data_IF_350700083708
#
_entry.id   IF_350700083708
#
_cell.length_a   1.000
_cell.length_b   1.000
_cell.length_c   1.000
_cell.angle_alpha   90.00
_cell.angle_beta   90.00
_cell.angle_gamma   90.00
#
_symmetry.space_group_name_H-M   'P 1'
#
loop_
_entity.id
_entity.type
_entity.pdbx_description
1 polymer ?
#
# COMPACT_ATOMS: atom_id res chain seq x y z
N UNK A 1 -2.67 8.01 14.10
CA UNK A 1 -1.99 7.66 13.14
C UNK A 1 -2.78 5.89 12.98
N UNK A 2 -3.16 6.22 11.65
CA UNK A 2 -3.91 5.09 10.78
C UNK A 2 -3.02 4.39 10.26
N UNK A 3 -1.40 4.58 9.59
CA UNK A 3 -0.59 3.91 9.10
C UNK A 3 0.62 3.62 9.92
N UNK A 4 0.97 2.20 10.32
CA UNK A 4 2.69 2.05 10.62
C UNK A 4 3.43 1.52 9.96
N UNK A 5 4.40 1.72 10.05
CA UNK A 5 5.71 0.94 9.26
C UNK A 5 6.57 0.34 10.33
N UNK A 6 6.85 -0.82 10.59
CA UNK A 6 8.01 -1.63 11.77
C UNK A 6 8.96 -2.00 10.98
N UNK A 7 10.06 -1.85 11.04
CA UNK A 7 10.84 -2.22 10.52
C UNK A 7 12.18 -2.94 11.85
N UNK A 8 12.29 -4.15 11.91
CA UNK A 8 13.32 -5.45 12.51
C UNK A 8 12.75 -4.87 13.95
N UNK A 9 11.54 -4.93 14.28
CA UNK A 9 11.42 -4.47 16.11
C UNK A 9 12.46 -5.67 16.91
N UNK A 10 12.66 -4.86 18.15
CA UNK A 10 13.03 -5.89 19.28
C UNK A 10 11.81 -6.31 19.97
N UNK A 11 11.28 -7.11 19.36
CA UNK A 11 10.02 -7.69 19.76
C UNK A 11 10.47 -9.22 20.85
N UNK A 12 11.66 -9.32 21.25
CA UNK A 12 12.32 -10.34 22.29
C UNK A 12 12.31 -9.51 23.72
N UNK A 13 12.31 -8.66 23.49
CA UNK A 13 12.95 -6.89 24.71
C UNK A 13 11.72 -8.15 26.02
N UNK A 14 12.11 -7.69 27.32
CA UNK A 14 11.37 -7.70 28.51
C UNK A 14 10.69 -9.40 28.34
N UNK A 15 10.80 -10.46 28.17
CA UNK A 15 10.37 -11.52 28.10
C UNK A 15 9.40 -11.60 26.87
N UNK A 16 9.21 -10.83 25.68
CA UNK A 16 8.40 -9.65 25.23
C UNK A 16 6.81 -9.50 25.28
N UNK A 17 7.16 -8.50 26.62
CA UNK A 17 6.08 -8.10 27.82
C UNK A 17 5.06 -7.33 27.02
N UNK A 18 6.04 -6.29 25.66
CA UNK A 18 5.22 -5.28 24.58
C UNK A 18 4.45 -5.95 23.85
N UNK A 19 5.33 -6.88 23.30
CA UNK A 19 4.52 -8.22 21.88
C UNK A 19 3.19 -8.93 22.76
N UNK A 20 3.27 -8.97 23.50
CA UNK A 20 2.10 -9.93 24.53
C UNK A 20 1.12 -8.91 24.52
N UNK A 21 1.38 -8.02 25.08
CA UNK A 21 0.12 -6.44 25.53
C UNK A 21 -0.50 -6.16 24.05
N UNK A 22 0.62 -5.91 22.90
CA UNK A 22 -0.20 -5.27 21.95
C UNK A 22 -1.00 -6.76 21.03
N UNK A 23 -0.56 -7.72 20.98
CA UNK A 23 -1.48 -8.85 20.64
C UNK A 23 -2.63 -8.85 21.06
N UNK A 24 -2.50 -8.67 22.78
CA UNK A 24 -3.95 -8.64 23.64
C UNK A 24 -4.52 -7.28 23.29
N UNK A 25 -3.95 -6.32 23.06
CA UNK A 25 -4.84 -5.01 22.12
C UNK A 25 -5.37 -5.33 21.31
N UNK A 26 -4.48 -6.17 20.40
CA UNK A 26 -5.20 -6.43 18.93
C UNK A 26 -6.38 -7.36 19.00
N UNK A 27 -6.17 -8.50 19.94
CA UNK A 27 -7.57 -9.17 20.37
C UNK A 27 -8.90 -8.79 20.91
N UNK A 28 -8.76 -7.66 21.48
CA UNK A 28 -9.70 -6.79 22.08
C UNK A 28 -10.35 -5.76 21.71
N UNK A 29 -10.19 -5.23 20.27
CA UNK A 29 -10.29 -3.69 19.92
C UNK A 29 -10.33 -4.00 18.58
N UNK A 30 -11.27 -3.04 18.04
CA UNK A 30 -11.27 -2.88 16.40
C UNK A 30 -10.31 -1.77 16.09
N UNK A 31 -9.40 -2.37 14.84
CA UNK A 31 -8.76 -1.43 14.42
C UNK A 31 -9.16 -1.24 12.87
N UNK A 32 -9.96 -1.69 12.62
CA UNK A 32 -11.12 -0.73 11.33
C UNK A 32 -9.82 0.06 10.48
N UNK A 33 -9.68 0.73 8.96
CA UNK A 33 -9.04 1.45 8.65
C UNK A 33 -7.83 1.79 9.24
N UNK A 34 -6.69 1.08 9.80
CA UNK A 34 -5.78 0.54 10.15
C UNK A 34 -4.70 -0.27 9.21
N UNK A 35 -3.58 0.34 9.23
CA UNK A 35 -2.43 -0.54 8.08
C UNK A 35 -1.50 -0.65 10.01
N UNK A 36 -0.96 -2.13 9.18
CA UNK A 36 0.64 -2.53 9.86
C UNK A 36 1.32 -2.90 8.94
N UNK A 37 2.47 -2.87 8.38
CA UNK A 37 3.64 -3.54 7.97
C UNK A 37 4.87 -3.37 9.13
N UNK A 38 5.39 -4.87 9.19
CA UNK A 38 6.47 -5.38 9.53
C UNK A 38 7.66 -5.80 8.41
N UNK A 39 8.86 -5.44 8.30
CA UNK A 39 10.14 -5.92 7.87
C UNK A 39 11.05 -6.26 8.69
N UNK A 40 11.13 -7.74 8.33
CA UNK A 40 12.02 -8.41 9.09
C UNK A 40 13.49 -9.10 8.61
N UNK A 41 14.24 -8.62 9.24
CA UNK A 41 15.81 -8.78 8.31
C UNK A 41 16.06 -9.94 8.42
N UNK A 42 16.82 -10.48 7.71
CA UNK A 42 17.32 -11.68 8.11
C UNK A 42 19.09 -11.66 8.98
N UNK A 43 19.05 -11.95 10.30
CA UNK A 43 19.79 -11.36 11.10
C UNK A 43 20.62 -12.45 11.75
N UNK A 44 20.10 -13.95 11.23
CA UNK A 44 20.61 -15.38 11.68
C UNK A 44 21.64 -16.12 10.59
N UNK A 45 21.63 -15.23 9.46
CA UNK A 45 22.17 -15.90 8.06
C UNK A 45 21.04 -17.04 7.68
N UNK A 46 20.12 -17.29 8.11
CA UNK A 46 19.08 -18.64 7.76
C UNK A 46 18.19 -18.09 6.88
N UNK A 47 18.15 -18.26 5.75
CA UNK A 47 17.18 -17.65 4.66
C UNK A 47 16.24 -18.28 4.74
N UNK A 48 15.62 -19.51 5.63
CA UNK A 48 14.93 -20.23 5.54
C UNK A 48 13.97 -19.80 7.17
N UNK A 49 13.04 -19.42 7.27
CA UNK A 49 12.52 -18.67 8.67
C UNK A 49 11.69 -20.14 8.92
N UNK A 50 11.46 -21.41 8.40
CA UNK A 50 10.88 -22.41 9.22
C UNK A 50 11.80 -22.99 10.37
N UNK A 51 13.23 -22.80 9.68
CA UNK A 51 14.48 -23.22 10.38
C UNK A 51 14.55 -22.34 11.66
N UNK A 52 14.72 -21.16 11.66
CA UNK A 52 14.88 -19.85 12.36
C UNK A 52 13.64 -19.98 13.69
N UNK A 53 12.37 -20.80 13.56
CA UNK A 53 11.29 -20.85 14.24
C UNK A 53 11.87 -22.06 14.67
N UNK A 54 12.03 -22.64 14.42
CA UNK A 54 12.44 -23.65 15.69
C UNK A 54 14.04 -24.12 16.46
N UNK A 55 14.86 -23.01 15.80
CA UNK A 55 16.45 -22.42 16.20
C UNK A 55 15.83 -22.31 17.84
N UNK A 56 16.60 -22.52 19.45
CA UNK A 56 16.39 -22.19 20.25
C UNK A 56 17.79 -21.43 21.40
N UNK A 57 18.71 -21.29 20.03
CA UNK A 57 19.76 -19.93 20.78
C UNK A 57 19.57 -18.96 21.13
N UNK A 58 20.20 -18.04 21.40
CA UNK A 58 20.00 -16.83 21.91
C UNK A 58 20.46 -15.82 20.15
N UNK A 59 21.07 -16.87 19.76
CA UNK A 59 21.61 -15.82 18.63
C UNK A 59 20.30 -15.46 17.73
N UNK A 60 19.17 -16.55 17.61
CA UNK A 60 18.18 -16.48 16.86
C UNK A 60 16.61 -15.76 17.17
N UNK A 61 16.72 -15.46 18.65
CA UNK A 61 16.01 -15.22 19.54
C UNK A 61 15.60 -13.58 19.32
N UNK A 62 16.43 -12.67 18.20
CA UNK A 62 15.48 -11.38 18.03
C UNK A 62 14.46 -11.91 16.81
N UNK A 63 14.93 -12.53 15.80
CA UNK A 63 14.29 -13.09 14.37
C UNK A 63 13.20 -13.97 14.89
N UNK A 64 13.27 -14.55 15.14
CA UNK A 64 12.28 -15.65 16.00
C UNK A 64 11.47 -15.21 16.71
N UNK A 65 11.19 -14.31 17.76
CA UNK A 65 10.19 -13.41 18.53
C UNK A 65 9.44 -12.17 17.38
N UNK A 66 9.85 -11.72 15.92
CA UNK A 66 9.47 -11.28 15.00
C UNK A 66 8.36 -12.10 14.66
N UNK A 67 8.87 -13.15 14.06
CA UNK A 67 8.65 -13.96 13.57
C UNK A 67 6.79 -14.74 14.18
N UNK A 68 7.46 -15.06 15.33
CA UNK A 68 6.45 -15.16 16.21
C UNK A 68 5.29 -14.38 16.48
N UNK A 69 5.42 -13.10 16.81
CA UNK A 69 4.81 -11.37 16.83
C UNK A 69 3.68 -11.80 15.46
N UNK A 70 4.44 -12.03 14.64
CA UNK A 70 3.64 -12.16 13.35
C UNK A 70 2.60 -12.86 12.98
N UNK A 71 2.94 -14.32 13.27
CA UNK A 71 2.62 -15.89 13.24
C UNK A 71 1.06 -14.87 14.04
N UNK A 72 1.18 -14.34 15.60
CA UNK A 72 0.16 -14.23 16.53
C UNK A 72 -0.83 -13.03 15.94
N UNK A 73 -0.39 -11.96 15.64
CA UNK A 73 -1.49 -10.66 14.96
C UNK A 73 -1.80 -11.30 13.41
N UNK A 74 -1.58 -13.00 12.47
CA UNK A 74 -2.22 -13.28 11.62
C UNK A 74 -3.47 -14.38 12.11
N UNK A 75 -3.45 -14.76 13.53
CA UNK A 75 -3.81 -15.49 13.70
C UNK A 75 -5.23 -15.29 14.47
N UNK A 76 -5.15 -13.64 14.71
CA UNK A 76 -6.59 -12.72 15.21
C UNK A 76 -7.36 -12.58 14.06
N UNK A 77 -8.71 -12.87 14.46
CA UNK A 77 -9.54 -12.45 12.96
C UNK A 77 -10.10 -11.32 13.43
N UNK A 78 -10.96 -10.97 12.32
CA UNK A 78 -11.71 -9.67 13.08
C UNK A 78 -12.04 -8.70 13.85
N UNK A 79 -10.47 -8.41 14.12
CA UNK A 79 -10.30 -6.81 14.33
C UNK A 79 -9.89 -5.94 13.63
N UNK A 80 -10.57 -5.96 11.73
CA UNK A 80 -10.09 -4.70 11.02
C UNK A 80 -9.09 -4.66 10.62
N UNK A 81 -7.74 -4.89 11.17
CA UNK A 81 -6.56 -4.45 11.03
C UNK A 81 -6.18 -4.59 9.84
N UNK A 82 -5.33 -4.27 9.11
CA UNK A 82 -4.69 -4.71 7.35
C UNK A 82 -3.37 -5.02 7.85
N UNK A 83 -3.06 -5.96 8.12
CA UNK A 83 -1.63 -6.36 8.34
C UNK A 83 -0.78 -7.35 7.07
N UNK A 84 0.53 -6.83 7.25
CA UNK A 84 1.10 -6.99 6.33
C UNK A 84 2.68 -7.44 7.24
N UNK A 85 3.35 -8.42 6.66
CA UNK A 85 4.66 -8.48 6.94
C UNK A 85 5.84 -9.12 5.69
N UNK A 86 6.96 -9.00 5.80
CA UNK A 86 7.87 -9.41 4.76
C UNK A 86 9.36 -9.72 5.38
N UNK A 87 9.94 -11.04 4.62
CA UNK A 87 11.18 -10.82 5.46
C UNK A 87 11.92 -10.83 4.18
N UNK A 88 13.30 -10.50 4.31
CA UNK A 88 14.07 -10.06 3.34
C UNK A 88 15.69 -11.31 3.97
N UNK A 89 15.64 -12.05 3.21
CA UNK A 89 16.52 -12.90 3.08
C UNK A 89 18.18 -12.70 2.62
N UNK A 90 18.12 -11.19 2.47
CA UNK A 90 19.62 -10.76 1.76
C UNK A 90 20.09 -9.74 2.59
N UNK A 91 19.10 -9.07 3.35
CA UNK A 91 19.56 -7.85 4.27
C UNK A 91 19.27 -8.28 5.83
N UNK A 92 20.25 -7.33 6.27
CA UNK A 92 20.65 -7.36 7.55
C UNK A 92 20.01 -6.44 8.92
N UNK A 93 19.75 -6.25 9.71
CA UNK A 93 19.33 -5.39 10.54
C UNK A 93 20.14 -3.86 10.42
N UNK A 94 21.28 -3.92 10.09
CA UNK A 94 21.99 -2.53 8.59
C UNK A 94 20.45 -2.00 7.82
N UNK A 95 20.60 -2.90 6.88
CA UNK A 95 20.52 -2.99 5.28
C UNK A 95 18.66 -2.85 5.16
N UNK A 96 18.40 -3.47 5.81
CA UNK A 96 16.72 -3.56 5.62
C UNK A 96 16.00 -2.47 5.79
N UNK A 97 16.39 -1.52 6.73
CA UNK A 97 15.38 0.08 6.95
C UNK A 97 15.11 0.75 5.78
N UNK A 98 16.06 0.28 4.39
CA UNK A 98 15.78 1.54 3.26
C UNK A 98 14.86 -0.25 2.46
N UNK A 99 14.94 -1.05 2.27
CA UNK A 99 14.39 -1.48 1.15
C UNK A 99 12.27 -1.96 1.79
N UNK A 100 12.48 -2.39 3.16
CA UNK A 100 11.34 -2.61 4.28
C UNK A 100 10.58 -1.11 4.25
N UNK A 101 11.00 0.15 4.12
CA UNK A 101 10.25 1.39 4.58
C UNK A 101 9.76 1.53 2.72
N UNK A 102 10.38 1.31 1.62
CA UNK A 102 10.15 1.33 0.39
C UNK A 102 8.96 0.28 0.20
N UNK A 103 9.34 -1.01 0.58
CA UNK A 103 7.75 -1.89 0.32
C UNK A 103 6.51 -1.83 1.19
N UNK A 104 6.98 -1.22 2.35
CA UNK A 104 5.81 -1.02 3.12
C UNK A 104 5.03 0.33 2.68
N UNK A 105 5.50 1.66 2.15
CA UNK A 105 4.92 2.72 1.79
C UNK A 105 4.10 1.75 0.47
N UNK A 106 4.36 0.87 -0.59
CA UNK A 106 3.81 0.55 -1.70
C UNK A 106 2.91 -0.48 -0.92
N UNK A 107 3.17 -1.29 -0.16
CA UNK A 107 1.77 -2.14 0.76
C UNK A 107 0.56 -1.57 1.03
N UNK A 108 1.14 -0.22 1.99
CA UNK A 108 0.12 0.57 2.92
C UNK A 108 -0.69 0.98 1.55
N UNK A 109 -0.10 2.02 0.94
CA UNK A 109 -0.57 3.38 -0.04
C UNK A 109 -0.84 2.52 -1.64
N UNK A 110 -0.97 1.13 -1.88
CA UNK A 110 -1.32 0.19 -2.91
C UNK A 110 -2.42 1.53 -3.27
N UNK A 111 -3.53 0.88 -2.83
CA UNK A 111 -4.99 1.18 -3.23
C UNK A 111 -5.06 2.93 -3.50
N UNK A 112 -3.92 3.93 -3.11
CA UNK A 112 -4.11 5.05 -3.34
C UNK A 112 -3.34 5.36 -4.50
N UNK A 113 -2.75 4.62 -5.50
CA UNK A 113 -2.20 4.50 -6.84
C UNK A 113 -3.37 4.65 -7.47
N UNK A 114 -3.37 5.58 -8.64
CA UNK A 114 -4.74 5.25 -10.08
C UNK A 114 -4.45 4.53 -11.16
N UNK A 115 -4.60 3.17 -11.21
CA UNK A 115 -4.59 1.93 -12.33
C UNK A 115 -4.80 2.33 -13.55
N UNK A 116 -3.83 2.57 -14.12
CA UNK A 116 -3.92 2.52 -16.09
C UNK A 116 -4.11 1.28 -16.39
N UNK A 117 -3.84 0.01 -15.94
CA UNK A 117 -4.42 -1.08 -16.58
C UNK A 117 -5.97 -1.25 -16.47
N UNK A 118 -6.16 -0.71 -15.04
CA UNK A 118 -7.92 -0.87 -15.36
C UNK A 118 -8.53 0.33 -16.01
N UNK A 119 -8.13 1.47 -16.97
CA UNK A 119 -8.54 1.98 -17.80
C UNK A 119 -8.57 1.46 -19.14
N UNK A 120 -8.27 0.12 -19.30
CA UNK A 120 -8.24 -0.44 -20.65
C UNK A 120 -9.50 -1.10 -20.68
N UNK A 121 -10.08 -1.68 -19.40
CA UNK A 121 -10.70 -2.60 -19.01
C UNK A 121 -11.91 -2.04 -19.58
N UNK A 122 -13.06 -3.38 -20.39
CA UNK A 122 -14.47 -2.61 -20.94
C UNK A 122 -15.29 -2.23 -20.24
N UNK A 123 -15.58 -2.42 -18.69
CA UNK A 123 -15.89 -2.01 -17.62
C UNK A 123 -15.59 -0.38 -17.22
N UNK A 124 -14.73 0.04 -17.58
CA UNK A 124 -14.31 1.20 -17.21
C UNK A 124 -15.04 2.28 -17.82
N UNK A 125 -15.33 3.42 -16.96
CA UNK A 125 -16.38 4.39 -17.13
C UNK A 125 -15.41 5.74 -16.68
N UNK A 126 -15.02 6.63 -17.53
CA UNK A 126 -14.05 7.67 -17.47
C UNK A 126 -14.51 8.69 -17.22
N UNK A 127 -16.32 9.01 -17.39
CA UNK A 127 -17.24 9.55 -16.94
C UNK A 127 -16.90 9.64 -15.30
N UNK A 128 -17.12 8.74 -14.93
CA UNK A 128 -17.23 8.46 -13.76
C UNK A 128 -16.31 7.99 -12.74
N UNK A 129 -15.51 6.96 -13.29
CA UNK A 129 -14.52 5.98 -12.34
C UNK A 129 -13.35 6.81 -11.93
N UNK A 130 -12.86 7.91 -13.00
CA UNK A 130 -11.90 8.76 -12.51
C UNK A 130 -12.45 9.58 -11.45
N UNK A 131 -13.29 10.39 -11.58
CA UNK A 131 -13.44 11.36 -10.90
C UNK A 131 -14.20 10.70 -8.83
N UNK A 132 -14.39 9.08 -9.26
CA UNK A 132 -14.78 8.72 -7.77
C UNK A 132 -13.84 7.71 -7.13
N UNK A 133 -12.76 7.77 -8.06
CA UNK A 133 -11.23 6.91 -7.56
C UNK A 133 -10.94 8.32 -6.48
N UNK A 134 -10.58 9.93 -7.15
CA UNK A 134 -9.94 10.82 -6.62
C UNK A 134 -10.90 11.12 -5.50
N UNK A 135 -12.23 11.40 -5.98
CA UNK A 135 -12.98 11.34 -4.23
C UNK A 135 -13.18 10.61 -3.12
N UNK A 136 -12.69 9.55 -3.55
CA UNK A 136 -12.86 7.98 -2.60
C UNK A 136 -11.58 8.58 -2.13
N UNK A 137 -10.25 8.83 -2.63
CA UNK A 137 -8.91 9.60 -2.03
C UNK A 137 -9.33 10.43 -1.44
N UNK A 138 -9.45 11.64 -1.46
CA UNK A 138 -9.92 12.96 -1.07
C UNK A 138 -10.85 12.66 0.57
N UNK A 139 -11.73 11.67 0.54
CA UNK A 139 -12.35 11.27 2.27
C UNK A 139 -11.40 10.38 2.68
N UNK A 140 -10.79 9.34 2.26
CA UNK A 140 -9.84 8.65 3.08
C UNK A 140 -8.71 9.67 3.44
N UNK A 141 -8.16 10.13 3.32
CA UNK A 141 -7.05 11.47 3.31
C UNK A 141 -7.46 12.55 4.47
N UNK A 142 -9.14 13.04 4.35
CA UNK A 142 -9.35 13.98 4.78
C UNK A 142 -8.77 15.18 4.60
N UNK A 143 -8.52 15.33 2.73
CA UNK A 143 -8.68 16.61 2.14
C UNK A 143 -8.73 16.31 1.01
N UNK A 144 -9.03 17.50 0.12
CA UNK A 144 -9.84 17.25 -1.12
C UNK A 144 -8.56 16.86 -2.29
N UNK A 145 -8.45 16.03 -3.04
CA UNK A 145 -7.39 15.70 -4.21
C UNK A 145 -8.44 16.03 -5.32
N UNK A 146 -8.04 16.96 -5.77
CA UNK A 146 -8.42 17.24 -7.40
C UNK A 146 -8.27 15.80 -8.36
N UNK A 147 -8.80 15.39 -9.43
CA UNK A 147 -8.39 14.72 -10.63
C UNK A 147 -6.80 15.43 -11.42
N UNK A 148 -5.77 14.89 -11.12
CA UNK A 148 -4.40 15.43 -12.06
C UNK A 148 -4.61 15.57 -13.42
N UNK A 149 -4.04 16.41 -13.92
CA UNK A 149 -4.23 16.71 -15.56
C UNK A 149 -3.28 15.63 -16.29
N UNK A 150 -2.14 15.43 -15.60
CA UNK A 150 -1.49 14.21 -16.46
C UNK A 150 -2.25 12.59 -16.18
N UNK A 151 -2.95 12.41 -15.21
CA UNK A 151 -4.08 11.56 -15.09
C UNK A 151 -5.06 11.76 -16.14
N UNK A 152 -5.32 12.67 -16.29
CA UNK A 152 -6.59 12.79 -17.90
C UNK A 152 -5.76 12.61 -19.08
N UNK A 153 -4.68 13.19 -19.44
CA UNK A 153 -3.41 13.08 -20.45
C UNK A 153 -3.55 11.89 -20.58
N UNK A 154 -2.98 11.17 -19.70
CA UNK A 154 -2.29 9.90 -20.07
C UNK A 154 -3.66 8.96 -20.06
N UNK A 155 -5.30 9.49 -19.51
CA UNK A 155 -6.24 8.42 -20.40
C UNK A 155 -6.42 8.95 -21.38
N UNK A 156 -6.06 9.76 -21.73
CA UNK A 156 -6.93 9.98 -23.50
C UNK A 156 -5.85 9.36 -24.39
N UNK A 157 -4.75 9.31 -24.26
CA UNK A 157 -3.43 9.06 -24.94
C UNK A 157 -3.24 7.11 -25.09
N UNK A 158 -4.25 6.33 -23.61
CA UNK A 158 -4.67 5.52 -24.32
C UNK A 158 -5.62 5.09 -24.70
N UNK A 159 -6.59 5.79 -25.01
CA UNK A 159 -7.92 5.50 -25.75
C UNK A 159 -7.34 5.95 -27.31
N UNK A 160 -6.60 7.23 -27.38
CA UNK A 160 -6.22 7.62 -28.68
C UNK A 160 -5.42 5.89 -29.36
N UNK A 161 -4.46 5.57 -28.69
CA UNK A 161 -4.19 4.58 -28.57
C UNK A 161 -4.70 2.94 -28.89
N UNK A 162 -5.92 2.84 -28.43
CA UNK A 162 -6.66 2.08 -28.48
C UNK A 162 -7.97 2.13 -29.77
N UNK A 163 -7.71 3.25 -29.90
CA UNK A 163 -8.72 3.42 -31.01
C UNK A 163 -10.24 3.84 -30.48
N UNK A 164 -10.26 4.01 -29.01
CA UNK A 164 -11.85 4.23 -28.49
C UNK A 164 -12.23 5.34 -28.02
N UNK A 165 -12.55 6.20 -29.65
CA UNK A 165 -13.52 7.02 -29.35
C UNK A 165 -14.08 7.69 -28.71
N UNK A 166 -15.23 6.52 -28.14
CA UNK A 166 -16.27 7.02 -26.92
C UNK A 166 -15.55 7.36 -25.63
N UNK A 167 -14.66 7.01 -25.48
CA UNK A 167 -13.91 6.97 -24.13
C UNK A 167 -12.73 7.91 -23.57
N UNK A 168 -12.18 8.21 -25.11
CA UNK A 168 -11.58 9.59 -25.58
C UNK A 168 -12.28 10.80 -25.69
N UNK A 169 -12.90 10.79 -26.37
CA UNK A 169 -14.52 11.99 -26.03
C UNK A 169 -14.64 12.08 -24.37
N UNK A 170 -15.05 11.11 -23.82
CA UNK A 170 -15.37 11.33 -22.16
C UNK A 170 -14.49 11.84 -21.61
N UNK A 171 -13.78 12.00 -21.74
CA UNK A 171 -12.21 11.74 -20.99
C UNK A 171 -11.77 13.49 -21.49
N UNK A 172 -11.75 13.53 -22.50
CA UNK A 172 -11.97 14.84 -23.22
C UNK A 172 -13.13 16.45 -22.48
N UNK A 173 -13.93 15.69 -22.39
CA UNK A 173 -15.25 16.61 -21.84
C UNK A 173 -15.02 16.99 -19.81
N UNK A 174 -14.47 15.71 -19.43
CA UNK A 174 -13.77 15.72 -18.36
C UNK A 174 -12.93 16.61 -17.98
N UNK A 175 -11.53 16.84 -18.50
CA UNK A 175 -10.73 17.43 -19.02
C UNK A 175 -11.17 19.24 -18.92
N UNK A 176 -11.99 19.13 -19.93
CA UNK A 176 -12.95 20.98 -19.78
C UNK A 176 -13.72 21.17 -19.18
N UNK A 177 -14.01 20.60 -18.15
CA UNK A 177 -14.99 20.37 -16.95
C UNK A 177 -14.32 20.88 -16.07
N UNK A 178 -13.25 20.28 -15.55
CA UNK A 178 -12.33 20.02 -14.51
C UNK A 178 -11.04 21.56 -15.20
N UNK A 179 -10.98 22.05 -16.15
CA UNK A 179 -9.51 22.55 -16.32
C UNK A 179 -9.93 23.83 -17.66
N UNK A 180 -10.74 24.29 -17.59
CA UNK A 180 -11.40 25.01 -18.47
C UNK A 180 -10.57 25.96 -19.24
N UNK A 181 -9.72 26.41 -18.25
CA UNK A 181 -8.77 27.54 -18.50
C UNK A 181 -7.89 26.98 -19.80
N UNK A 182 -7.09 25.69 -19.43
CA UNK A 182 -6.50 25.05 -20.33
C UNK A 182 -7.02 23.90 -21.39
N UNK A 183 -8.66 23.82 -21.44
CA UNK A 183 -9.27 23.38 -22.69
C UNK A 183 -8.93 23.22 -24.02
N UNK A 184 -8.48 24.93 -24.32
CA UNK A 184 -8.38 25.27 -25.64
C UNK A 184 -7.14 24.63 -26.17
N UNK A 185 -6.25 24.95 -25.09
CA UNK A 185 -4.61 24.34 -25.92
C UNK A 185 -4.62 22.79 -26.11
N UNK A 186 -5.54 22.16 -25.06
CA UNK A 186 -4.93 20.76 -25.03
C UNK A 186 -6.17 19.82 -25.89
N UNK A 187 -7.04 20.43 -26.52
CA UNK A 187 -7.91 20.30 -27.82
C UNK A 187 -6.88 20.88 -29.30
N UNK A 188 -6.44 21.56 -29.13
CA UNK A 188 -5.57 22.13 -30.40
C UNK A 188 -4.44 21.45 -30.65
N UNK A 189 -3.79 20.93 -29.72
CA UNK A 189 -2.68 19.76 -29.60
C UNK A 189 -2.71 18.49 -30.00
N UNK A 190 -3.96 17.88 -30.08
CA UNK A 190 -4.51 16.67 -30.39
C UNK A 190 -4.76 16.66 -31.85
N UNK A 191 -5.10 17.43 -32.75
CA UNK A 191 -5.10 17.84 -34.03
C UNK A 191 -3.90 17.33 -35.02
#
# INVERSE_FOLDING_TARGET
>A
FDNYIVIDPSTWYDDRKFSKQVLDSLSKNNYAGKSLFIGIANTTEIADTSIVKKEKSLYSEHERSILAFCTGVRTLKNNGLRFYSKYYPDDDHVSVPTIATYDGLRTIFAKNRFSYAAVEAPSFKPETDIALFFSTQSKQLGYPISVPKDVLERCDAIYKRTKDIKRQKAVKALYTSLYPADAKKYIENDN
#
